data_IF_121032397286
#
_entry.id   IF_121032397286
#
_cell.length_a   1.000
_cell.length_b   1.000
_cell.length_c   1.000
_cell.angle_alpha   90.00
_cell.angle_beta   90.00
_cell.angle_gamma   90.00
#
_symmetry.space_group_name_H-M   'P 1'
#
loop_
_entity.id
_entity.type
_entity.pdbx_description
1 polymer ?
#
# COMPACT_ATOMS: atom_id res chain seq x y z
N UNK A 1 4.94 18.57 -2.03
CA UNK A 1 3.93 18.33 -2.34
C UNK A 1 3.41 17.11 -2.65
N UNK A 2 2.29 16.50 -2.09
CA UNK A 2 2.20 15.00 -2.30
C UNK A 2 1.38 14.68 -3.86
N UNK A 3 2.60 13.56 -4.47
CA UNK A 3 1.65 13.75 -5.68
C UNK A 3 0.09 12.44 -5.16
N UNK A 4 -0.98 13.53 -5.67
CA UNK A 4 -2.58 12.52 -5.65
C UNK A 4 -1.80 11.75 -6.45
N UNK A 5 -2.15 10.31 -5.83
CA UNK A 5 -2.13 8.85 -6.26
C UNK A 5 -4.00 8.55 -6.69
N UNK A 6 -4.01 9.51 -7.68
CA UNK A 6 -5.60 9.64 -8.29
C UNK A 6 -5.83 8.08 -8.99
N UNK A 7 -6.19 7.14 -8.48
CA UNK A 7 -6.83 6.16 -8.71
C UNK A 7 -7.74 5.37 -7.83
N UNK A 8 -8.97 5.74 -7.93
CA UNK A 8 -9.71 5.49 -8.14
C UNK A 8 -10.48 3.49 -8.42
N UNK A 9 -10.63 2.70 -7.80
CA UNK A 9 -10.73 1.37 -8.48
C UNK A 9 -12.09 0.74 -8.13
N UNK A 10 -12.83 0.36 -9.41
CA UNK A 10 -13.73 -0.15 -9.35
C UNK A 10 -13.96 -1.48 -8.72
N UNK A 11 -14.35 -1.89 -7.20
CA UNK A 11 -14.36 -3.49 -6.74
C UNK A 11 -14.25 -4.45 -8.14
N UNK A 12 -14.92 -4.83 -8.25
CA UNK A 12 -14.78 -5.58 -10.07
C UNK A 12 -13.76 -5.67 -10.78
N UNK A 13 -12.98 -4.86 -10.98
CA UNK A 13 -11.85 -4.23 -11.64
C UNK A 13 -10.62 -4.76 -10.46
N UNK A 14 -10.44 -4.89 -9.15
CA UNK A 14 -9.52 -4.82 -8.43
C UNK A 14 -8.28 -6.29 -8.86
N UNK A 15 -8.77 -7.25 -8.89
CA UNK A 15 -7.58 -8.51 -9.55
C UNK A 15 -7.17 -7.98 -10.10
N UNK A 16 -7.66 -7.50 -11.65
CA UNK A 16 -6.71 -7.32 -12.55
C UNK A 16 -5.86 -6.12 -12.37
N UNK A 17 -6.60 -5.28 -11.29
CA UNK A 17 -5.71 -4.01 -10.89
C UNK A 17 -4.07 -4.46 -9.87
N UNK A 18 -4.53 -5.29 -8.99
CA UNK A 18 -3.43 -5.94 -8.35
C UNK A 18 -2.85 -6.34 -9.20
N UNK A 19 -2.49 -7.46 -10.06
CA UNK A 19 -1.92 -8.06 -10.96
C UNK A 19 -0.92 -7.15 -11.48
N UNK A 20 -1.60 -5.95 -12.04
CA UNK A 20 -0.49 -4.55 -12.71
C UNK A 20 0.32 -3.74 -11.51
N UNK A 21 0.43 -4.02 -10.35
CA UNK A 21 1.30 -3.02 -9.45
C UNK A 21 2.25 -3.30 -9.99
N UNK A 22 3.24 -2.48 -10.29
CA UNK A 22 4.46 -1.99 -10.60
C UNK A 22 5.18 -1.72 -8.89
N UNK A 23 6.76 -2.12 -9.26
CA UNK A 23 7.53 -0.85 -8.48
C UNK A 23 7.40 0.47 -8.28
N UNK A 24 7.30 0.78 -7.29
CA UNK A 24 7.91 2.35 -7.17
C UNK A 24 8.65 2.92 -7.93
N UNK A 25 8.68 4.06 -8.10
CA UNK A 25 9.11 4.84 -8.84
C UNK A 25 10.52 5.24 -8.27
N UNK A 26 11.68 5.56 -8.52
CA UNK A 26 13.23 5.99 -7.91
C UNK A 26 12.21 7.70 -7.41
N UNK A 27 12.09 8.40 -8.20
CA UNK A 27 11.31 9.48 -7.83
C UNK A 27 9.98 9.43 -6.10
N UNK A 28 9.60 8.53 -6.41
CA UNK A 28 8.68 8.28 -5.22
C UNK A 28 9.39 7.56 -3.91
N UNK A 29 10.08 6.59 -4.32
CA UNK A 29 11.24 5.99 -3.27
C UNK A 29 11.13 6.30 -1.95
N UNK A 30 11.57 7.83 -1.39
CA UNK A 30 11.78 8.54 -0.70
C UNK A 30 11.10 8.42 0.14
N UNK A 31 9.41 8.89 -0.32
CA UNK A 31 8.19 9.11 0.30
C UNK A 31 7.93 7.84 0.81
N UNK A 32 8.12 6.98 -0.04
CA UNK A 32 7.96 5.39 0.59
C UNK A 32 8.77 5.19 1.29
N UNK A 33 10.17 5.05 1.54
CA UNK A 33 10.97 4.98 2.84
C UNK A 33 10.49 5.59 3.90
N UNK A 34 10.03 6.32 3.57
CA UNK A 34 9.88 7.54 4.89
C UNK A 34 8.49 6.82 5.88
N UNK A 35 8.01 6.11 5.40
CA UNK A 35 6.63 5.76 5.96
C UNK A 35 6.82 4.15 6.44
N UNK A 36 7.87 3.07 5.63
CA UNK A 36 8.35 1.93 5.71
C UNK A 36 8.67 1.94 7.71
N UNK A 37 9.46 2.89 7.88
CA UNK A 37 10.51 1.89 9.48
C UNK A 37 9.53 1.59 10.29
N UNK A 38 8.15 2.23 10.62
CA UNK A 38 7.79 1.69 11.77
C UNK A 38 7.17 0.41 11.44
N UNK A 39 7.01 0.34 10.30
CA UNK A 39 6.34 -1.18 9.92
C UNK A 39 7.29 -2.16 9.61
N UNK A 40 8.18 -2.38 8.89
CA UNK A 40 9.54 -2.56 8.26
C UNK A 40 10.18 -4.10 8.97
N UNK A 41 9.60 -4.20 10.48
CA UNK A 41 10.45 -5.24 11.06
C UNK A 41 9.18 -6.66 11.11
N UNK A 42 7.67 -5.73 11.06
CA UNK A 42 6.61 -7.12 10.35
C UNK A 42 6.80 -7.51 9.22
N UNK A 43 6.85 -6.25 8.59
CA UNK A 43 6.65 -6.55 6.63
C UNK A 43 7.80 -7.90 6.39
N UNK A 44 8.85 -7.72 6.71
CA UNK A 44 10.33 -8.14 6.50
C UNK A 44 10.00 -9.46 7.37
N UNK A 45 8.91 -9.99 8.09
CA UNK A 45 8.45 -11.59 9.01
C UNK A 45 7.18 -11.73 7.97
N UNK A 46 6.78 -11.02 6.97
CA UNK A 46 5.54 -11.08 6.28
C UNK A 46 4.18 -11.55 7.07
N UNK A 47 4.16 -10.39 8.26
CA UNK A 47 3.43 -10.40 9.63
C UNK A 47 2.48 -9.02 9.09
N UNK A 48 1.95 -9.20 7.84
CA UNK A 48 0.73 -8.07 7.19
C UNK A 48 -0.10 -7.48 8.47
N UNK A 49 -0.56 -8.38 8.97
CA UNK A 49 -2.03 -8.46 9.92
C UNK A 49 -1.05 -7.29 11.15
N UNK A 50 0.27 -8.29 11.90
CA UNK A 50 0.58 -7.80 12.93
C UNK A 50 1.09 -6.23 12.55
N UNK A 51 1.38 -6.15 11.05
CA UNK A 51 1.45 -4.26 11.18
C UNK A 51 0.78 -3.32 10.99
N UNK A 52 -0.49 -3.90 10.26
CA UNK A 52 -1.67 -3.09 10.43
C UNK A 52 -2.34 -3.15 11.79
N UNK A 53 -1.89 -4.00 12.70
CA UNK A 53 -2.71 -4.07 14.40
C UNK A 53 -1.74 -3.21 14.98
N UNK A 54 -0.59 -2.48 14.53
CA UNK A 54 0.48 -2.00 15.46
C UNK A 54 0.94 -0.72 15.02
N UNK A 55 0.48 -0.54 13.60
CA UNK A 55 1.03 0.75 12.81
C UNK A 55 -0.05 1.15 11.54
N UNK A 56 -1.19 0.61 11.53
CA UNK A 56 -2.37 0.72 10.66
C UNK A 56 -2.52 2.32 9.50
N UNK A 57 -2.17 3.22 9.86
CA UNK A 57 -1.39 4.62 9.51
C UNK A 57 -0.45 4.44 8.52
N UNK A 58 0.39 3.61 8.87
CA UNK A 58 1.68 3.77 8.14
C UNK A 58 1.74 2.16 7.04
N UNK A 59 0.44 1.57 7.25
CA UNK A 59 0.46 0.56 6.03
C UNK A 59 -0.57 0.99 5.13
N UNK A 60 -1.50 1.83 5.77
CA UNK A 60 -2.49 2.28 4.71
C UNK A 60 -1.12 3.46 3.99
N UNK A 61 -0.55 4.11 4.21
CA UNK A 61 0.16 5.15 3.53
C UNK A 61 0.98 4.64 2.53
N UNK A 62 1.59 3.47 3.40
CA UNK A 62 2.73 2.92 2.15
C UNK A 62 1.93 1.89 1.37
N UNK A 63 0.57 1.65 1.72
CA UNK A 63 0.10 1.12 0.13
C UNK A 63 -0.67 1.92 -0.30
N UNK A 64 -0.86 3.15 0.00
CA UNK A 64 -1.48 3.99 -1.46
C UNK A 64 -0.77 4.29 -2.08
N UNK A 65 0.87 4.93 -1.34
CA UNK A 65 2.14 5.02 -2.28
C UNK A 65 2.39 3.99 -3.99
N UNK A 66 2.27 2.33 -2.73
CA UNK A 66 3.06 1.78 -3.18
C UNK A 66 1.94 1.11 -4.26
N UNK A 67 0.66 0.61 -4.05
CA UNK A 67 -0.52 0.56 -5.41
C UNK A 67 -0.75 2.00 -5.97
N UNK A 68 -0.16 3.01 -5.99
CA UNK A 68 -0.43 4.49 -6.49
C UNK A 68 -2.04 4.55 -6.34
N UNK A 69 -2.78 4.47 -5.59
CA UNK A 69 -4.14 4.79 -5.15
C UNK A 69 -4.39 5.90 -4.43
N UNK A 70 -5.34 6.40 -4.16
CA UNK A 70 -5.73 7.53 -3.68
C UNK A 70 -6.22 6.96 -2.11
N UNK A 71 -5.41 7.50 -0.98
CA UNK A 71 -5.49 7.41 0.53
C UNK A 71 -6.58 7.11 1.42
N UNK A 72 -7.70 8.26 0.32
CA UNK A 72 -8.67 8.36 0.76
C UNK A 72 -10.19 6.85 0.56
N UNK A 73 -9.93 6.98 -1.18
CA UNK A 73 -10.20 5.80 -1.02
C UNK A 73 -9.95 4.26 -0.61
N UNK A 74 -8.54 4.45 -0.40
CA UNK A 74 -7.90 3.05 0.00
C UNK A 74 -8.85 2.75 1.90
N UNK A 75 -8.78 4.21 2.33
CA UNK A 75 -9.23 4.04 4.00
C UNK A 75 -10.99 3.91 3.99
N UNK A 76 -11.77 3.96 2.75
CA UNK A 76 -12.72 3.46 2.46
C UNK A 76 -13.06 2.00 2.12
N UNK A 77 -11.99 1.48 2.05
CA UNK A 77 -12.24 0.38 1.74
C UNK A 77 -12.46 -1.03 2.79
N UNK A 78 -12.79 -1.90 2.54
CA UNK A 78 -12.59 -3.27 3.63
C UNK A 78 -11.20 -3.61 3.62
N UNK A 79 -10.74 -4.15 5.37
CA UNK A 79 -9.67 -4.86 5.27
C UNK A 79 -8.98 -5.67 4.68
N UNK A 80 -9.91 -6.73 4.04
CA UNK A 80 -9.44 -7.82 3.05
C UNK A 80 -8.92 -6.68 1.80
N UNK A 81 -9.13 -5.82 1.05
CA UNK A 81 -8.62 -4.96 -0.13
C UNK A 81 -7.29 -4.27 0.43
N UNK A 82 -7.28 -3.88 2.05
CA UNK A 82 -5.92 -3.16 2.31
C UNK A 82 -5.21 -4.65 2.32
N UNK A 83 -5.29 -5.63 3.02
CA UNK A 83 -4.02 -6.62 2.72
C UNK A 83 -3.69 -7.18 1.43
N UNK A 84 -4.22 -7.45 0.56
CA UNK A 84 -4.17 -7.52 -1.15
C UNK A 84 -3.35 -7.09 -1.56
N UNK A 85 -3.73 -5.53 -1.38
CA UNK A 85 -2.85 -4.33 -1.61
C UNK A 85 -1.64 -4.39 -0.87
N UNK A 86 -1.63 -4.30 0.23
CA UNK A 86 -0.42 -4.52 1.13
C UNK A 86 0.57 -5.42 0.71
N UNK A 87 0.28 -6.32 0.62
CA UNK A 87 0.65 -7.80 0.48
C UNK A 87 1.40 -8.07 -1.09
N UNK A 88 0.79 -7.04 -2.09
CA UNK A 88 1.45 -7.50 -3.53
C UNK A 88 2.43 -5.63 -3.83
N UNK A 89 2.11 -5.00 -2.93
CA UNK A 89 2.97 -3.69 -2.95
C UNK A 89 4.43 -4.35 -1.85
N UNK A 90 4.49 -5.34 -0.91
CA UNK A 90 5.42 -5.99 -0.69
C UNK A 90 6.32 -6.71 -1.33
N UNK A 91 5.56 -7.90 -2.05
CA UNK A 91 6.25 -8.74 -3.01
C UNK A 91 7.24 -7.70 -4.16
N UNK A 92 6.66 -6.54 -4.80
CA UNK A 92 6.89 -5.90 -5.78
C UNK A 92 8.48 -4.69 -5.32
N UNK A 93 8.07 -4.23 -4.18
CA UNK A 93 9.49 -3.42 -3.91
C UNK A 93 10.30 -4.36 -2.70
#
# INVERSE_FOLDING_TARGET
>A
MARDYVKEIALEDLDAYIESIESVDVDDLPTFLDVIPPIVVDMVRGDILGAIMRNSNAVIEATAIGARVDRAWLGAQKPDVLVELASRVLEVN
#
